data_IF_964407347611
#
_entry.id   IF_964407347611
#
_cell.length_a   1.000
_cell.length_b   1.000
_cell.length_c   1.000
_cell.angle_alpha   90.00
_cell.angle_beta   90.00
_cell.angle_gamma   90.00
#
_symmetry.space_group_name_H-M   'P 1'
#
loop_
_entity.id
_entity.type
_entity.pdbx_description
1 polymer ?
#
# COMPACT_ATOMS: atom_id res chain seq x y z
N UNK A 1 41.86 25.43 2.53
CA UNK A 1 40.91 24.11 3.46
C UNK A 1 39.92 23.95 3.56
N UNK A 2 38.78 24.96 2.66
CA UNK A 2 37.50 24.97 3.08
C UNK A 2 36.73 24.39 1.89
N UNK A 3 37.05 24.27 0.56
CA UNK A 3 36.04 23.65 -0.69
C UNK A 3 35.66 22.17 -0.56
N UNK A 4 36.60 21.40 0.07
CA UNK A 4 36.44 19.89 0.32
C UNK A 4 35.25 19.90 1.50
N UNK A 5 35.52 20.84 2.57
CA UNK A 5 34.38 20.42 3.56
C UNK A 5 32.99 20.87 3.18
N UNK A 6 32.57 21.50 2.10
CA UNK A 6 31.57 22.14 1.68
C UNK A 6 30.82 21.48 0.91
N UNK A 7 32.00 20.89 0.24
CA UNK A 7 31.30 19.69 -0.65
C UNK A 7 30.79 18.32 -0.33
N UNK A 8 31.13 18.37 0.91
CA UNK A 8 30.54 16.95 2.12
C UNK A 8 29.30 17.33 2.48
N UNK A 9 29.44 18.55 3.13
CA UNK A 9 28.17 18.67 3.72
C UNK A 9 26.58 19.25 2.78
N UNK A 10 27.34 19.55 1.33
CA UNK A 10 26.12 19.89 0.52
C UNK A 10 25.72 18.18 -0.13
N UNK A 11 26.29 17.31 -0.37
CA UNK A 11 26.31 16.00 -0.74
C UNK A 11 25.93 15.29 -0.16
N UNK A 12 26.06 15.15 1.27
CA UNK A 12 25.18 14.38 2.58
C UNK A 12 24.09 15.20 2.79
N UNK A 13 23.62 16.44 2.62
CA UNK A 13 21.96 16.94 2.70
C UNK A 13 21.36 16.33 1.61
N UNK A 14 22.02 16.68 0.70
CA UNK A 14 21.38 15.95 -0.51
C UNK A 14 20.75 14.53 -0.86
N UNK A 15 21.73 13.64 -0.27
CA UNK A 15 20.82 12.36 0.01
C UNK A 15 20.01 11.92 0.95
N UNK A 16 20.03 12.87 2.23
CA UNK A 16 18.78 13.16 2.72
C UNK A 16 17.59 13.13 2.41
N UNK A 17 17.46 13.95 1.86
CA UNK A 17 15.89 14.98 0.73
C UNK A 17 15.57 13.38 -0.13
N UNK A 18 16.73 12.83 -0.87
CA UNK A 18 16.20 12.00 -2.16
C UNK A 18 15.40 10.46 -1.43
N UNK A 19 15.58 10.53 0.07
CA UNK A 19 14.79 9.68 0.23
C UNK A 19 13.68 9.46 0.77
N UNK A 20 13.03 10.51 0.73
CA UNK A 20 11.58 11.39 0.39
C UNK A 20 11.27 11.26 -1.28
N UNK A 21 11.28 10.30 -1.63
CA UNK A 21 10.71 9.23 -3.24
C UNK A 21 9.98 8.92 -2.52
N UNK A 22 8.56 8.94 -1.62
CA UNK A 22 7.29 8.59 -1.35
C UNK A 22 6.72 8.44 -3.37
N UNK A 23 7.14 7.34 -3.64
CA UNK A 23 6.39 6.49 -4.47
C UNK A 23 5.72 5.80 -3.83
N UNK A 24 4.60 5.84 -3.35
CA UNK A 24 3.68 5.11 -2.79
C UNK A 24 3.64 3.67 -4.42
N UNK A 25 3.90 2.66 -3.19
CA UNK A 25 4.35 1.47 -3.91
C UNK A 25 2.84 0.91 -4.52
N UNK A 26 2.59 0.37 -5.46
CA UNK A 26 0.91 0.52 -6.11
C UNK A 26 1.62 -1.17 -6.21
N UNK A 27 0.10 -1.76 -6.42
CA UNK A 27 -0.02 -3.01 -6.18
C UNK A 27 -1.18 -3.56 -7.10
N UNK A 28 -1.58 -4.82 -6.99
CA UNK A 28 -3.07 -5.11 -7.54
C UNK A 28 -2.92 -5.15 -9.36
N UNK A 29 -3.69 -5.28 -10.00
CA UNK A 29 -3.37 -5.88 -11.41
C UNK A 29 -3.48 -4.37 -11.98
N UNK A 30 -2.93 -4.23 -13.29
CA UNK A 30 -2.33 -2.82 -13.95
C UNK A 30 -1.93 -1.68 -13.00
N UNK A 31 -1.50 -1.67 -11.57
CA UNK A 31 -0.84 -0.48 -10.61
C UNK A 31 -2.55 -0.19 -10.32
N UNK A 32 -3.60 -0.58 -10.29
CA UNK A 32 -4.85 -0.12 -9.54
C UNK A 32 -4.86 0.62 -7.99
N UNK A 33 -3.69 -1.06 -7.28
CA UNK A 33 -3.84 -0.19 -5.87
C UNK A 33 -2.82 0.29 -5.13
N UNK A 34 -3.27 0.93 -4.22
CA UNK A 34 -2.16 1.73 -3.65
C UNK A 34 -1.47 1.08 -2.09
N UNK A 35 -0.59 0.75 -1.54
CA UNK A 35 -0.10 -0.24 -0.74
C UNK A 35 -0.61 0.87 0.67
N UNK A 36 -1.37 0.89 1.31
CA UNK A 36 -1.58 1.80 2.49
C UNK A 36 -1.09 1.21 4.05
N UNK A 37 -1.03 2.14 4.93
CA UNK A 37 -1.27 1.52 6.20
C UNK A 37 -2.96 0.92 6.68
N UNK A 38 -3.76 2.35 6.09
CA UNK A 38 -5.43 1.70 6.31
C UNK A 38 -5.65 2.73 4.61
N UNK A 39 -7.09 1.30 4.27
CA UNK A 39 -7.68 2.12 3.22
C UNK A 39 -8.87 3.00 3.70
N UNK A 40 -9.04 3.84 2.45
CA UNK A 40 -10.24 5.07 2.42
C UNK A 40 -10.85 4.23 2.44
N UNK A 41 -12.55 5.24 2.87
CA UNK A 41 -13.77 4.30 3.17
C UNK A 41 -14.42 3.95 1.35
N UNK A 42 -13.75 4.49 0.77
CA UNK A 42 -14.05 4.02 -1.02
C UNK A 42 -13.22 2.91 -1.54
N UNK A 43 -12.08 2.60 -0.77
CA UNK A 43 -11.10 1.52 -0.60
C UNK A 43 -11.45 0.33 -0.09
N UNK A 44 -10.96 -0.63 -0.67
CA UNK A 44 -11.01 -2.23 0.17
C UNK A 44 -9.73 -2.46 -0.05
N UNK A 45 -9.31 -3.39 0.93
CA UNK A 45 -8.41 -4.69 1.22
C UNK A 45 -8.35 -5.42 -0.16
N UNK A 46 -7.42 -6.16 -0.60
CA UNK A 46 -7.30 -7.04 -1.57
C UNK A 46 -5.89 -8.08 -1.34
N UNK A 47 -4.66 -7.48 -0.32
CA UNK A 47 -3.91 -8.34 -0.19
C UNK A 47 -2.83 -7.43 0.55
N UNK A 48 -1.65 -8.28 0.97
CA UNK A 48 -0.73 -7.71 1.75
C UNK A 48 0.73 -7.24 1.19
N UNK A 49 0.84 -6.06 0.72
CA UNK A 49 2.27 -5.79 -0.05
C UNK A 49 3.57 -6.24 0.79
N UNK A 50 4.36 -6.04 0.53
CA UNK A 50 6.05 -6.54 0.56
C UNK A 50 6.20 -5.87 1.98
N UNK A 51 6.34 -4.49 2.26
CA UNK A 51 6.38 -3.95 3.42
C UNK A 51 5.16 -4.15 4.62
N UNK A 52 4.42 -5.15 4.91
CA UNK A 52 3.18 -5.32 5.75
C UNK A 52 2.18 -3.92 5.51
N UNK A 53 2.24 -3.22 4.63
CA UNK A 53 1.21 -2.60 4.06
C UNK A 53 0.12 -3.53 3.69
N UNK A 54 -1.21 -2.40 3.76
CA UNK A 54 -2.57 -3.05 2.92
C UNK A 54 -2.58 -2.63 1.27
N UNK A 55 -2.42 -3.56 0.42
CA UNK A 55 -2.70 -3.18 -0.91
C UNK A 55 -4.69 -2.46 -0.97
N UNK A 56 -4.50 -1.68 -1.19
CA UNK A 56 -6.05 -0.87 -1.21
C UNK A 56 -6.57 -0.65 -2.61
N UNK A 57 -7.22 -0.55 -2.80
CA UNK A 57 -7.98 -0.87 -3.98
C UNK A 57 -8.85 -0.20 -4.69
N UNK A 58 -9.37 0.92 -5.35
CA UNK A 58 -10.85 1.30 -5.36
C UNK A 58 -12.13 1.22 -5.41
N UNK A 59 -13.04 0.91 -5.00
CA UNK A 59 -14.36 0.05 -5.55
C UNK A 59 -14.48 -0.26 -6.28
N UNK A 60 -14.80 0.49 -6.96
CA UNK A 60 -14.93 0.93 -8.56
C UNK A 60 -14.28 -0.48 -9.28
N UNK A 61 -13.22 -0.55 -9.50
CA UNK A 61 -12.08 -1.87 -9.85
C UNK A 61 -12.63 -3.37 -9.17
N UNK A 62 -13.44 -2.92 -7.99
CA UNK A 62 -14.18 -4.78 -7.49
C UNK A 62 -14.88 -5.22 -8.43
N UNK A 63 -15.68 -4.40 -9.53
CA UNK A 63 -17.14 -4.12 -10.30
C UNK A 63 -16.56 -5.45 -11.29
N UNK A 64 -15.27 -4.86 -11.52
CA UNK A 64 -14.89 -6.24 -13.15
C UNK A 64 -14.10 -6.98 -12.07
N UNK A 65 -14.21 -7.51 -10.86
CA UNK A 65 -13.80 -8.64 -10.57
C UNK A 65 -15.15 -9.26 -10.04
N UNK A 66 -15.55 -10.92 -10.49
CA UNK A 66 -16.96 -11.66 -9.99
C UNK A 66 -16.65 -11.52 -8.06
N UNK A 67 -17.64 -11.02 -7.56
CA UNK A 67 -18.39 -11.02 -6.52
C UNK A 67 -17.79 -12.40 -5.99
N UNK A 68 -17.01 -12.96 -4.55
CA UNK A 68 -16.66 -13.31 -3.94
C UNK A 68 -18.17 -13.84 -3.66
N UNK A 69 -18.19 -15.66 -3.98
CA UNK A 69 -20.08 -15.95 -3.21
C UNK A 69 -19.87 -15.80 -1.78
N UNK A 70 -21.09 -15.33 -1.24
CA UNK A 70 -21.32 -15.47 0.20
C UNK A 70 -20.66 -16.60 0.74
N UNK A 71 -20.07 -16.09 2.29
CA UNK A 71 -19.91 -17.00 3.03
C UNK A 71 -21.16 -17.63 3.29
N UNK A 72 -21.36 -18.79 3.20
CA UNK A 72 -22.72 -19.88 3.61
C UNK A 72 -21.97 -19.82 5.15
N UNK A 73 -22.44 -19.27 6.36
CA UNK A 73 -22.36 -19.65 7.81
C UNK A 73 -22.94 -21.04 8.41
N UNK A 74 -22.55 -22.03 8.43
CA UNK A 74 -23.42 -23.12 8.55
C UNK A 74 -23.88 -23.24 9.93
N UNK A 75 -25.08 -22.83 10.51
CA UNK A 75 -25.74 -22.54 11.92
C UNK A 75 -25.84 -24.20 12.57
N UNK A 76 -25.04 -24.71 12.77
CA UNK A 76 -24.98 -26.29 13.16
C UNK A 76 -24.25 -26.48 14.14
N UNK A 77 -23.62 -25.63 14.62
CA UNK A 77 -22.65 -25.83 16.12
C UNK A 77 -23.12 -25.12 17.10
N UNK A 78 -24.57 -25.24 17.81
CA UNK A 78 -25.12 -24.37 18.65
C UNK A 78 -26.00 -25.65 19.11
N UNK A 79 -25.03 -26.20 20.08
CA UNK A 79 -25.72 -27.05 20.87
C UNK A 79 -25.50 -26.93 22.10
N UNK A 80 -26.78 -26.33 22.54
CA UNK A 80 -27.28 -25.61 24.16
C UNK A 80 -27.74 -27.35 25.00
#
# INVERSE_FOLDING_TARGET
MNLLMLAFTICGSLTLVAKANWKIQRCWEKDIGHCRKRCFQNERYKLLCKNKLTCCIPITAQLSTPKPPPRVIYIEDITV
#
